data_IF_004048879063
#
_entry.id   IF_004048879063
#
_cell.length_a   1.000
_cell.length_b   1.000
_cell.length_c   1.000
_cell.angle_alpha   90.00
_cell.angle_beta   90.00
_cell.angle_gamma   90.00
#
_symmetry.space_group_name_H-M   'P 1'
#
loop_
_entity.id
_entity.type
_entity.pdbx_description
1 polymer ?
#
# COMPACT_ATOMS: atom_id res chain seq x y z
N UNK A 1 5.18 7.94 5.98
CA UNK A 1 5.23 9.08 6.07
C UNK A 1 4.73 9.58 4.85
N UNK A 2 4.31 10.87 5.23
CA UNK A 2 3.79 11.83 3.63
C UNK A 2 4.80 12.00 3.40
N UNK A 3 5.73 12.79 3.78
CA UNK A 3 7.41 13.17 3.62
C UNK A 3 8.02 12.45 2.48
N UNK A 4 8.08 11.06 2.84
CA UNK A 4 8.82 10.20 2.37
C UNK A 4 7.84 9.39 1.03
N UNK A 5 6.54 9.64 0.73
CA UNK A 5 5.20 8.69 0.34
C UNK A 5 4.28 10.09 0.05
N UNK A 6 4.05 10.82 -0.85
CA UNK A 6 3.31 12.05 -1.07
C UNK A 6 2.06 11.02 -2.07
N UNK A 7 1.29 10.12 -1.54
CA UNK A 7 0.11 9.46 -1.57
C UNK A 7 -0.63 10.63 -1.30
N UNK A 8 -1.60 11.15 -2.49
CA UNK A 8 -2.80 12.43 -2.73
C UNK A 8 -4.14 11.43 -2.27
N UNK A 9 -3.85 10.15 -3.01
CA UNK A 9 -5.49 9.63 -2.53
C UNK A 9 -4.72 7.78 -2.50
N UNK A 10 -5.61 7.63 -1.01
CA UNK A 10 -5.09 6.16 -0.69
C UNK A 10 -6.31 5.23 -1.98
N UNK A 11 -7.14 5.65 -2.27
CA UNK A 11 -7.92 4.28 -3.30
C UNK A 11 -6.96 4.15 -4.43
N UNK A 12 -6.70 5.22 -4.70
CA UNK A 12 -5.47 4.87 -5.98
C UNK A 12 -4.43 4.18 -5.91
N UNK A 13 -3.61 4.67 -4.71
CA UNK A 13 -2.85 3.75 -4.16
C UNK A 13 -3.00 2.15 -3.93
N UNK A 14 -4.07 1.79 -3.42
CA UNK A 14 -4.64 0.80 -3.37
C UNK A 14 -4.91 -0.13 -4.82
N UNK A 15 -5.61 0.80 -5.54
CA UNK A 15 -5.58 0.41 -7.04
C UNK A 15 -4.79 -0.23 -7.89
N UNK A 16 -3.33 0.82 -7.51
CA UNK A 16 -1.86 0.44 -8.03
C UNK A 16 -1.23 -0.85 -7.49
N UNK A 17 -1.25 -0.61 -6.43
CA UNK A 17 -0.79 -1.88 -5.63
C UNK A 17 -1.05 -3.24 -6.44
N UNK A 18 -2.53 -3.57 -6.57
CA UNK A 18 -3.47 -4.34 -7.00
C UNK A 18 -3.24 -5.06 -8.36
N UNK A 19 -2.95 -3.86 -9.06
CA UNK A 19 -2.68 -4.09 -10.48
C UNK A 19 -1.11 -4.29 -10.75
N UNK A 20 -0.46 -4.01 -10.29
CA UNK A 20 1.03 -4.10 -10.44
C UNK A 20 1.56 -5.35 -9.68
N UNK A 21 1.03 -5.75 -8.29
CA UNK A 21 1.84 -6.92 -7.36
C UNK A 21 0.81 -7.69 -6.78
N UNK A 22 -0.78 -7.82 -7.55
CA UNK A 22 -1.42 -8.55 -7.01
C UNK A 22 -2.13 -8.39 -5.88
N UNK A 23 -1.89 -7.31 -4.96
CA UNK A 23 -1.83 -7.45 -3.31
C UNK A 23 -3.23 -6.28 -2.95
N UNK A 24 -4.48 -7.37 -2.80
CA UNK A 24 -5.40 -6.44 -2.21
C UNK A 24 -5.21 -5.80 -0.69
N UNK A 25 -5.58 -4.47 -0.65
CA UNK A 25 -5.45 -4.12 0.51
C UNK A 25 -7.04 -2.78 0.54
N UNK A 26 -7.61 -2.50 1.64
CA UNK A 26 -8.02 -1.85 1.85
C UNK A 26 -7.90 -0.31 2.06
N UNK A 27 -8.18 0.62 1.65
CA UNK A 27 -7.73 2.05 1.92
C UNK A 27 -7.50 2.26 3.14
N UNK A 28 -7.26 3.63 3.88
CA UNK A 28 -7.81 4.05 5.54
C UNK A 28 -9.26 4.86 4.94
N UNK A 29 -9.40 5.77 4.34
CA UNK A 29 -10.49 6.25 3.94
C UNK A 29 -11.98 5.43 3.92
N UNK A 30 -11.67 4.38 3.43
CA UNK A 30 -12.90 3.57 3.60
C UNK A 30 -13.01 3.09 5.13
N UNK A 31 -12.19 3.08 6.00
CA UNK A 31 -12.37 3.26 7.33
C UNK A 31 -13.05 4.62 8.37
N UNK A 32 -13.45 5.80 7.36
CA UNK A 32 -13.09 7.07 7.99
C UNK A 32 -12.18 7.42 8.79
N UNK A 33 -11.23 7.31 8.36
CA UNK A 33 -9.74 7.85 8.32
C UNK A 33 -9.51 9.58 7.98
N UNK A 34 -8.73 10.59 8.37
CA UNK A 34 -9.14 11.45 7.85
C UNK A 34 -7.55 11.78 7.13
N UNK A 35 -6.92 10.77 6.81
CA UNK A 35 -5.85 11.19 5.49
C UNK A 35 -5.65 9.86 4.61
N UNK A 36 -4.92 10.60 4.00
CA UNK A 36 -4.28 9.22 2.98
C UNK A 36 -3.44 8.44 3.14
N UNK A 37 -2.88 8.50 4.69
CA UNK A 37 -1.63 7.72 5.06
C UNK A 37 -1.63 6.38 5.66
N UNK A 38 -2.85 6.05 5.53
CA UNK A 38 -3.10 4.70 6.24
C UNK A 38 -3.31 3.13 5.66
N UNK A 39 -3.36 2.29 5.40
CA UNK A 39 -4.04 1.16 4.81
C UNK A 39 -4.53 0.19 5.86
N UNK A 40 -5.39 -0.87 5.42
CA UNK A 40 -5.41 -2.40 6.06
C UNK A 40 -5.10 -3.48 5.57
N UNK A 41 -4.60 -4.31 6.40
CA UNK A 41 -3.78 -5.24 6.02
C UNK A 41 -4.36 -6.67 7.21
N UNK A 42 -5.03 -7.92 6.60
CA UNK A 42 -5.64 -8.76 7.84
C UNK A 42 -4.31 -10.34 7.55
N UNK A 43 -4.20 -10.59 8.94
CA UNK A 43 -3.47 -11.64 8.96
C UNK A 43 -3.89 -12.83 9.10
N UNK A 44 -4.55 -13.15 8.53
CA UNK A 44 -5.48 -14.79 8.56
C UNK A 44 -4.14 -15.45 7.75
N UNK A 45 -3.88 -15.14 6.51
CA UNK A 45 -2.66 -16.29 5.76
C UNK A 45 -2.27 -16.96 6.83
N UNK A 46 -1.84 -17.64 6.04
CA UNK A 46 0.02 -18.40 6.91
C UNK A 46 0.60 -17.28 6.74
N UNK A 47 1.44 -17.58 7.15
CA UNK A 47 3.40 -16.99 7.50
C UNK A 47 4.01 -16.61 6.17
N UNK A 48 4.07 -17.79 5.40
CA UNK A 48 4.60 -17.71 4.31
C UNK A 48 3.57 -16.88 2.88
N UNK A 49 2.81 -16.88 2.70
CA UNK A 49 1.70 -15.77 2.56
C UNK A 49 1.77 -14.35 2.69
N UNK A 50 1.91 -14.06 4.07
CA UNK A 50 2.28 -13.19 4.28
C UNK A 50 2.97 -12.49 4.11
N UNK A 51 4.51 -13.34 4.28
CA UNK A 51 6.10 -12.97 4.12
C UNK A 51 5.48 -12.65 2.77
N UNK A 52 5.05 -12.93 1.73
CA UNK A 52 5.26 -12.75 -0.22
C UNK A 52 4.17 -11.77 0.24
N UNK A 53 3.38 -11.34 0.96
CA UNK A 53 2.37 -10.36 0.67
C UNK A 53 3.14 -8.97 1.08
N UNK A 54 3.65 -9.33 2.19
CA UNK A 54 4.78 -7.88 2.38
C UNK A 54 6.04 -8.07 1.73
N UNK A 55 6.29 -8.89 1.07
CA UNK A 55 7.24 -8.21 0.23
C UNK A 55 6.92 -7.94 -0.98
N UNK A 56 6.18 -8.31 -1.63
CA UNK A 56 5.31 -7.37 -2.79
C UNK A 56 5.02 -5.91 -2.37
N UNK A 57 4.48 -5.29 -1.03
CA UNK A 57 4.39 -4.00 -0.62
C UNK A 57 5.57 -3.03 -0.61
N UNK A 58 6.62 -4.04 0.00
CA UNK A 58 8.11 -3.56 -0.16
C UNK A 58 8.55 -2.66 -1.29
N UNK A 59 8.09 -4.11 -2.96
CA UNK A 59 8.97 -3.85 -3.94
C UNK A 59 8.07 -2.28 -3.81
N UNK A 60 6.91 -2.75 -4.33
CA UNK A 60 5.90 -1.45 -5.22
C UNK A 60 6.15 -0.23 -4.49
N UNK A 61 6.31 -0.32 -2.91
CA UNK A 61 6.41 1.42 -2.28
C UNK A 61 7.81 1.91 -2.51
N UNK A 62 9.00 0.94 -2.77
CA UNK A 62 10.69 0.79 -3.42
C UNK A 62 10.31 1.98 -4.87
N UNK A 63 9.77 1.53 -5.66
CA UNK A 63 9.10 1.70 -6.82
C UNK A 63 8.58 3.21 -6.44
N UNK A 64 7.92 3.10 -6.19
CA UNK A 64 6.74 4.32 -6.06
C UNK A 64 7.58 5.55 -5.29
N UNK A 65 8.61 5.51 -4.27
CA UNK A 65 9.68 6.47 -3.91
C UNK A 65 10.25 6.56 -5.23
N UNK A 66 10.88 5.83 -6.07
CA UNK A 66 11.65 6.04 -7.18
C UNK A 66 11.01 7.02 -8.35
N UNK A 67 9.69 7.26 -8.24
CA UNK A 67 8.82 7.85 -9.52
C UNK A 67 8.15 9.14 -8.85
N UNK A 68 8.42 9.31 -7.30
CA UNK A 68 8.19 10.02 -6.63
C UNK A 68 9.03 11.31 -6.20
N UNK A 69 10.53 10.38 -6.34
CA UNK A 69 11.46 11.40 -5.72
C UNK A 69 11.95 12.27 -7.20
N UNK A 70 11.51 13.80 -7.09
CA UNK A 70 11.66 14.86 -7.45
C UNK A 70 12.62 15.49 -6.59
#
# INVERSE_FOLDING_TARGET
DPKVYPIADDQQFAYELLAEEKVLIVQGTGFNWINHDHFRVVFLPNVDDLREAIGRIERFLSQYRKRHSA
#
